data_IF_167388405217
#
_entry.id   IF_167388405217
#
_cell.length_a   1.000
_cell.length_b   1.000
_cell.length_c   1.000
_cell.angle_alpha   90.00
_cell.angle_beta   90.00
_cell.angle_gamma   90.00
#
_symmetry.space_group_name_H-M   'P 1'
#
loop_
_entity.id
_entity.type
_entity.pdbx_description
1 polymer ?
#
# COMPACT_ATOMS: atom_id res chain seq x y z
N UNK A 1 -24.00 -5.03 -8.60
CA UNK A 1 -23.18 -5.91 -8.30
C UNK A 1 -22.18 -6.56 -9.51
N UNK A 2 -22.92 -6.67 -10.89
CA UNK A 2 -21.84 -6.98 -11.76
C UNK A 2 -20.33 -6.41 -11.98
N UNK A 3 -20.70 -4.81 -12.33
CA UNK A 3 -19.97 -3.72 -12.17
C UNK A 3 -18.42 -3.79 -10.90
N UNK A 4 -18.83 -4.16 -9.89
CA UNK A 4 -17.57 -4.27 -8.84
C UNK A 4 -16.98 -5.81 -9.00
N UNK A 5 -17.41 -6.77 -9.35
CA UNK A 5 -16.81 -8.23 -9.73
C UNK A 5 -15.78 -7.56 -10.78
N UNK A 6 -16.47 -7.25 -11.49
CA UNK A 6 -15.51 -7.03 -12.71
C UNK A 6 -14.50 -5.93 -12.87
N UNK A 7 -14.58 -4.87 -11.91
CA UNK A 7 -13.66 -4.30 -11.03
C UNK A 7 -12.51 -4.85 -10.32
N UNK A 8 -12.79 -5.94 -9.59
CA UNK A 8 -11.73 -6.69 -8.64
C UNK A 8 -11.54 -8.05 -9.36
N UNK A 9 -11.69 -8.50 -10.64
CA UNK A 9 -11.25 -9.65 -11.31
C UNK A 9 -11.47 -10.97 -10.28
N UNK A 10 -12.53 -10.77 -9.16
CA UNK A 10 -12.75 -12.28 -8.20
C UNK A 10 -13.56 -13.02 -9.09
N UNK A 11 -13.36 -14.11 -8.68
CA UNK A 11 -14.82 -15.22 -9.26
C UNK A 11 -15.44 -15.32 -7.80
N UNK A 12 -16.32 -15.51 -7.63
CA UNK A 12 -17.39 -15.56 -6.43
C UNK A 12 -16.75 -16.61 -5.49
N UNK A 13 -16.12 -16.36 -4.14
CA UNK A 13 -16.02 -17.18 -3.44
C UNK A 13 -17.31 -17.62 -2.56
N UNK A 14 -17.42 -18.75 -1.68
CA UNK A 14 -18.02 -19.27 -0.82
C UNK A 14 -17.70 -18.71 0.11
N UNK A 15 -19.06 -18.42 1.64
CA UNK A 15 -18.80 -18.05 2.54
C UNK A 15 -17.72 -18.31 3.18
N UNK A 16 -17.46 -19.88 3.20
CA UNK A 16 -16.13 -20.60 4.19
C UNK A 16 -14.76 -19.73 3.60
N UNK A 17 -14.90 -20.03 2.29
CA UNK A 17 -13.56 -19.28 1.84
C UNK A 17 -13.79 -18.27 1.88
N UNK A 18 -14.41 -16.66 2.12
CA UNK A 18 -14.74 -15.70 2.71
C UNK A 18 -14.08 -15.30 3.75
N UNK A 19 -14.66 -16.20 4.80
CA UNK A 19 -14.05 -16.46 5.95
C UNK A 19 -12.60 -16.91 6.21
N UNK A 20 -12.32 -17.95 5.52
CA UNK A 20 -10.45 -18.11 5.29
C UNK A 20 -10.01 -16.65 4.98
N UNK A 21 -10.30 -16.30 3.93
CA UNK A 21 -10.00 -14.77 3.27
C UNK A 21 -9.49 -13.70 4.11
N UNK A 22 -10.64 -13.64 5.00
CA UNK A 22 -10.71 -12.55 5.99
C UNK A 22 -9.84 -12.93 7.22
N UNK A 23 -9.72 -14.21 7.76
CA UNK A 23 -8.33 -14.15 8.64
C UNK A 23 -7.35 -14.32 7.70
N UNK A 24 -7.25 -14.61 7.03
CA UNK A 24 -5.73 -14.55 6.22
C UNK A 24 -5.39 -12.94 5.87
N UNK A 25 -6.13 -12.45 5.66
CA UNK A 25 -5.85 -11.11 5.60
C UNK A 25 -5.55 -10.17 6.77
N UNK A 26 -6.17 -10.60 7.78
CA UNK A 26 -5.85 -10.27 9.88
C UNK A 26 -4.77 -10.30 10.02
N UNK A 27 -4.20 -11.71 9.61
CA UNK A 27 -2.94 -12.04 9.87
C UNK A 27 -1.63 -11.91 9.07
N UNK A 28 -1.83 -11.52 7.99
CA UNK A 28 -0.77 -10.68 7.40
C UNK A 28 0.46 -10.13 7.50
N UNK A 29 1.58 -10.23 7.63
CA UNK A 29 2.35 -9.62 8.12
C UNK A 29 2.93 -8.76 7.00
N UNK A 30 2.59 -8.58 5.47
CA UNK A 30 3.21 -8.21 4.63
C UNK A 30 1.64 -7.03 3.88
N UNK A 31 0.74 -6.95 4.80
CA UNK A 31 -0.40 -6.12 4.26
C UNK A 31 -0.94 -5.19 5.25
N UNK A 32 -1.41 -3.80 4.67
CA UNK A 32 -2.14 -3.25 5.90
C UNK A 32 -3.03 -2.76 5.14
N UNK A 33 -4.98 -2.93 5.69
CA UNK A 33 -5.98 -2.39 4.86
C UNK A 33 -6.92 -1.12 5.71
N UNK A 34 -6.92 -0.51 5.06
CA UNK A 34 -7.69 0.33 5.68
C UNK A 34 -8.86 0.86 5.04
N UNK A 35 -10.05 0.88 5.27
CA UNK A 35 -11.43 1.31 4.87
C UNK A 35 -11.33 2.84 4.81
N UNK A 36 -11.82 3.07 3.69
CA UNK A 36 -11.70 4.34 3.43
C UNK A 36 -13.26 4.87 3.65
N UNK A 37 -13.64 5.77 4.73
CA UNK A 37 -15.36 6.31 4.87
C UNK A 37 -15.31 7.44 4.53
N UNK A 38 -16.66 8.05 4.77
CA UNK A 38 -17.01 9.39 4.69
C UNK A 38 -16.18 10.38 5.75
N UNK A 39 -15.96 11.72 5.34
CA UNK A 39 -15.38 12.64 6.63
C UNK A 39 -16.39 12.65 7.75
N UNK A 40 -15.91 12.96 8.85
CA UNK A 40 -16.63 12.50 9.89
C UNK A 40 -17.42 14.22 10.22
N UNK A 41 -18.53 14.24 10.93
CA UNK A 41 -18.88 15.61 10.84
C UNK A 41 -18.30 16.38 11.94
N UNK A 42 -18.67 17.67 12.01
CA UNK A 42 -18.68 18.47 12.70
C UNK A 42 -18.21 18.07 14.38
N UNK A 43 -19.35 16.98 14.70
CA UNK A 43 -19.36 17.10 16.14
C UNK A 43 -18.48 15.55 16.44
N UNK A 44 -18.67 14.84 15.36
CA UNK A 44 -17.71 13.86 15.62
C UNK A 44 -16.09 13.96 15.80
N UNK A 45 -15.53 15.40 14.89
CA UNK A 45 -14.69 15.65 14.94
C UNK A 45 -14.25 16.28 16.21
N UNK A 46 -15.14 16.58 16.67
CA UNK A 46 -14.71 17.14 18.37
C UNK A 46 -14.80 15.86 19.41
N UNK A 47 -14.88 15.06 19.16
CA UNK A 47 -14.84 13.81 19.94
C UNK A 47 -13.53 13.29 19.67
N UNK A 48 -12.99 12.51 21.09
CA UNK A 48 -11.61 11.47 21.12
C UNK A 48 -11.89 10.45 20.91
N UNK A 49 -12.77 9.89 20.20
CA UNK A 49 -13.43 8.57 19.77
C UNK A 49 -15.01 8.65 19.11
N UNK A 50 -14.44 7.47 17.82
CA UNK A 50 -15.99 7.13 16.83
C UNK A 50 -16.24 5.83 17.19
N UNK A 51 -17.73 5.90 16.91
CA UNK A 51 -18.41 4.58 16.93
C UNK A 51 -18.63 3.33 16.21
N UNK A 52 -18.22 2.12 15.95
CA UNK A 52 -18.42 1.35 15.07
C UNK A 52 -19.82 1.10 14.44
N UNK A 53 -20.36 0.57 13.47
CA UNK A 53 -21.44 0.56 12.17
C UNK A 53 -22.10 2.13 12.63
N UNK A 54 -21.37 3.22 12.72
CA UNK A 54 -21.78 4.38 12.63
C UNK A 54 -20.86 5.45 11.74
N UNK A 55 -19.47 5.46 11.98
CA UNK A 55 -19.03 6.16 11.00
C UNK A 55 -18.01 5.17 9.79
N UNK A 56 -18.45 3.89 10.01
CA UNK A 56 -18.02 2.89 8.72
C UNK A 56 -19.36 2.25 8.48
N UNK A 57 -20.43 2.85 8.77
CA UNK A 57 -21.84 2.10 8.34
C UNK A 57 -21.72 1.49 6.62
N UNK A 58 -22.04 1.02 5.88
CA UNK A 58 -22.06 0.55 5.08
C UNK A 58 -22.31 1.87 3.77
N UNK A 59 -23.55 2.69 4.17
CA UNK A 59 -23.93 3.59 3.30
C UNK A 59 -22.63 4.79 3.56
N UNK A 60 -21.61 4.50 4.19
CA UNK A 60 -20.44 5.99 4.30
C UNK A 60 -19.28 5.37 4.08
N UNK A 61 -19.28 3.66 4.06
CA UNK A 61 -18.22 3.55 3.24
C UNK A 61 -17.73 4.03 1.44
N UNK A 62 -16.86 4.45 1.70
CA UNK A 62 -15.82 5.04 0.36
C UNK A 62 -15.32 4.21 -0.81
N UNK A 63 -14.52 3.18 0.00
CA UNK A 63 -13.76 2.51 -0.96
C UNK A 63 -12.46 2.31 0.71
N UNK A 64 -11.53 1.09 -0.20
CA UNK A 64 -10.38 1.13 0.31
C UNK A 64 -8.83 1.51 0.31
N UNK A 65 -7.46 1.46 0.83
CA UNK A 65 -6.45 1.51 0.65
C UNK A 65 -5.92 0.38 1.27
N UNK A 66 -5.00 -0.23 0.51
CA UNK A 66 -3.90 -1.38 0.59
C UNK A 66 -2.21 -0.59 0.82
N UNK A 67 -2.02 -1.66 1.72
CA UNK A 67 -0.32 -1.39 1.18
C UNK A 67 0.04 -2.45 1.57
N UNK A 68 0.85 -2.88 0.55
CA UNK A 68 1.58 -4.35 0.86
C UNK A 68 3.16 -4.29 0.63
N UNK A 69 4.24 -4.99 1.13
CA UNK A 69 5.45 -5.23 1.47
C UNK A 69 6.11 -6.64 0.74
N UNK A 70 7.49 -5.66 0.29
CA UNK A 70 8.19 -6.97 -0.72
C UNK A 70 9.80 -6.45 -0.24
N UNK A 71 10.13 -8.12 -0.45
CA UNK A 71 11.86 -7.13 -1.05
C UNK A 71 11.82 -6.57 -2.10
N UNK A 72 12.99 -5.68 -2.09
CA UNK A 72 13.17 -4.68 -3.40
C UNK A 72 14.53 -5.83 -3.50
N UNK A 73 14.09 -6.34 -4.58
CA UNK A 73 15.35 -7.03 -5.12
C UNK A 73 15.57 -6.03 -6.63
N UNK A 74 16.65 -5.66 -6.84
CA UNK A 74 17.07 -5.23 -7.82
C UNK A 74 17.92 -5.62 -9.06
N UNK A 75 18.01 -7.12 -8.48
CA UNK A 75 19.02 -8.11 -10.02
C UNK A 75 17.40 -8.87 -10.18
N UNK A 76 16.35 -9.01 -9.27
CA UNK A 76 15.10 -10.39 -9.51
C UNK A 76 14.94 -10.53 -10.96
N UNK A 77 14.81 -9.46 -11.97
CA UNK A 77 13.88 -9.11 -13.02
C UNK A 77 14.51 -9.77 -14.55
N UNK A 78 15.62 -10.93 -14.00
CA UNK A 78 15.92 -11.88 -15.27
C UNK A 78 15.98 -12.87 -14.65
N UNK A 79 15.09 -14.02 -14.38
CA UNK A 79 15.03 -15.12 -15.09
C UNK A 79 13.32 -15.82 -15.83
N UNK A 80 12.83 -15.11 -16.63
CA UNK A 80 12.23 -15.64 -17.54
C UNK A 80 13.04 -16.49 -19.24
N UNK A 81 13.77 -17.29 -18.76
CA UNK A 81 14.45 -17.89 -19.89
C UNK A 81 15.05 -19.69 -19.74
N UNK A 82 14.62 -20.37 -20.20
CA UNK A 82 14.56 -21.47 -20.09
C UNK A 82 16.27 -22.27 -20.19
N UNK A 83 16.66 -22.36 -19.27
CA UNK A 83 18.37 -22.94 -18.93
C UNK A 83 18.08 -24.31 -18.90
N UNK A 84 17.54 -25.47 -20.42
CA UNK A 84 18.38 -26.28 -20.61
C UNK A 84 19.97 -26.28 -20.82
N UNK A 85 21.16 -25.91 -20.03
CA UNK A 85 22.42 -25.90 -19.86
C UNK A 85 22.87 -26.36 -18.69
N UNK A 86 23.29 -28.08 -18.77
CA UNK A 86 24.25 -28.70 -18.42
C UNK A 86 25.97 -27.34 -18.29
N UNK A 87 26.20 -27.65 -16.89
CA UNK A 87 27.24 -26.88 -16.87
C UNK A 87 27.87 -26.73 -15.34
N UNK A 88 29.10 -28.05 -15.29
CA UNK A 88 29.93 -27.83 -14.44
C UNK A 88 30.24 -26.44 -13.72
N UNK A 89 30.23 -26.10 -12.87
CA UNK A 89 30.81 -24.57 -12.21
C UNK A 89 31.15 -25.10 -10.66
N UNK A 90 31.94 -25.49 -10.48
CA UNK A 90 32.37 -25.05 -9.06
C UNK A 90 32.73 -24.07 -9.22
N UNK A 91 31.94 -23.11 -8.79
CA UNK A 91 31.57 -21.57 -8.22
C UNK A 91 31.56 -21.16 -6.59
N UNK A 92 32.65 -20.99 -5.59
CA UNK A 92 32.68 -20.53 -4.35
C UNK A 92 31.98 -19.29 -4.60
N UNK A 93 30.71 -18.85 -4.53
CA UNK A 93 29.74 -18.11 -4.42
C UNK A 93 29.73 -17.96 -3.23
N UNK A 94 30.64 -16.95 -2.81
CA UNK A 94 30.71 -15.97 -1.42
C UNK A 94 29.80 -15.43 -1.46
N UNK A 95 28.59 -15.16 -1.04
CA UNK A 95 27.84 -14.48 -0.38
C UNK A 95 28.08 -13.18 -0.17
N UNK A 96 27.47 -11.72 -0.85
CA UNK A 96 28.01 -10.44 -0.36
C UNK A 96 27.55 -10.35 1.01
N UNK A 97 28.51 -10.06 2.13
CA UNK A 97 28.66 -10.26 3.26
C UNK A 97 28.07 -8.59 3.71
N UNK A 98 27.24 -7.95 3.73
CA UNK A 98 26.73 -6.56 3.94
C UNK A 98 25.40 -5.89 3.16
N UNK A 99 24.63 -6.45 2.46
CA UNK A 99 23.44 -6.09 1.26
C UNK A 99 22.30 -6.35 2.51
N UNK A 100 21.99 -4.99 3.17
CA UNK A 100 21.13 -4.39 4.07
C UNK A 100 19.87 -5.15 2.97
N UNK A 101 19.09 -5.77 3.73
CA UNK A 101 17.57 -5.92 2.74
C UNK A 101 16.78 -5.03 3.01
N UNK A 102 16.56 -4.22 1.74
CA UNK A 102 15.88 -3.23 0.94
C UNK A 102 14.40 -3.78 0.88
N UNK A 103 13.38 -3.32 1.48
CA UNK A 103 11.81 -3.43 0.97
C UNK A 103 11.27 -2.09 0.62
N UNK A 104 9.96 -2.72 -0.15
CA UNK A 104 9.50 -1.67 -1.38
C UNK A 104 8.28 -2.14 -0.58
N UNK A 105 7.25 -1.09 -0.73
CA UNK A 105 6.19 -0.89 -0.01
C UNK A 105 5.26 -0.23 -1.61
N UNK A 106 4.09 -1.19 -2.03
CA UNK A 106 3.41 -1.05 -2.88
C UNK A 106 1.45 0.04 -2.55
N UNK A 107 1.44 0.63 -2.56
CA UNK A 107 0.01 1.26 -2.22
C UNK A 107 -1.17 1.23 -3.45
N UNK A 108 -1.99 0.57 -3.33
CA UNK A 108 -3.74 0.23 -3.89
C UNK A 108 -4.86 1.22 -3.64
N UNK A 109 -5.22 1.85 -4.26
CA UNK A 109 -5.97 3.11 -3.69
C UNK A 109 -7.40 2.55 -4.38
N UNK A 110 -8.37 2.00 -3.91
CA UNK A 110 -10.02 1.94 -4.76
C UNK A 110 -11.18 3.12 -3.77
N UNK A 111 -11.64 3.74 -4.87
CA UNK A 111 -12.32 4.70 -4.41
C UNK A 111 -13.92 4.51 -5.24
N UNK A 112 -14.79 3.59 -4.23
CA UNK A 112 -16.08 3.30 -4.48
C UNK A 112 -17.04 4.66 -5.44
N UNK A 113 -16.79 5.23 -6.29
CA UNK A 113 -18.04 5.82 -6.91
C UNK A 113 -17.43 6.99 -8.15
N UNK A 114 -18.12 7.33 -9.39
CA UNK A 114 -17.61 8.19 -10.16
C UNK A 114 -18.23 9.54 -9.93
N UNK A 115 -18.95 9.55 -9.30
CA UNK A 115 -19.93 10.68 -8.73
C UNK A 115 -18.95 11.28 -7.94
N UNK A 116 -17.94 11.08 -6.77
CA UNK A 116 -17.27 11.10 -5.90
C UNK A 116 -15.74 11.71 -6.44
N UNK A 117 -15.15 11.40 -7.25
CA UNK A 117 -14.02 11.82 -8.03
C UNK A 117 -14.22 13.10 -8.56
N UNK A 118 -12.36 13.56 -7.85
CA UNK A 118 -12.07 14.80 -7.92
C UNK A 118 -12.35 15.88 -6.50
N UNK A 119 -13.48 14.88 -5.40
CA UNK A 119 -13.31 15.76 -3.86
C UNK A 119 -12.38 15.43 -3.03
N UNK A 120 -11.17 14.85 -3.63
CA UNK A 120 -9.79 14.84 -2.06
C UNK A 120 -10.08 13.38 -1.98
N UNK A 121 -10.85 12.49 -2.19
CA UNK A 121 -10.79 10.87 -1.20
C UNK A 121 -9.58 10.25 -1.48
N UNK A 122 -9.62 10.40 -2.48
CA UNK A 122 -7.88 9.40 -2.59
C UNK A 122 -7.08 10.15 -2.26
N UNK A 123 -6.56 11.38 -2.39
CA UNK A 123 -5.50 12.04 -2.11
C UNK A 123 -5.20 12.09 -0.80
N UNK A 124 -6.74 12.28 -0.11
CA UNK A 124 -6.65 12.15 1.36
C UNK A 124 -6.46 11.19 2.06
N UNK A 125 -6.62 9.53 1.15
CA UNK A 125 -6.85 8.70 2.17
C UNK A 125 -4.94 8.02 1.72
N UNK A 126 -4.14 8.52 0.53
CA UNK A 126 -2.87 8.15 0.40
C UNK A 126 -1.88 8.55 1.56
N UNK A 127 -2.29 10.28 2.01
CA UNK A 127 -2.02 11.17 2.97
C UNK A 127 -1.94 10.77 4.73
N UNK A 128 -2.87 10.07 4.68
CA UNK A 128 -3.49 9.38 5.82
C UNK A 128 -2.61 8.43 6.29
N UNK A 129 -2.05 7.19 4.98
CA UNK A 129 -1.42 6.30 4.92
C UNK A 129 -0.12 6.68 5.00
N UNK A 130 0.55 7.65 4.19
CA UNK A 130 1.65 7.94 4.60
C UNK A 130 1.73 8.60 5.82
N UNK A 131 1.40 9.19 6.29
CA UNK A 131 1.68 9.35 7.89
C UNK A 131 1.46 8.58 8.82
N UNK A 132 0.42 7.52 8.33
CA UNK A 132 0.21 6.03 9.38
C UNK A 132 1.63 5.33 9.75
N UNK A 133 2.33 5.18 7.98
CA UNK A 133 3.53 4.61 7.93
C UNK A 133 4.58 5.26 8.43
N UNK A 134 4.70 6.28 7.95
CA UNK A 134 6.00 6.85 8.56
C UNK A 134 6.02 7.39 9.99
N UNK A 135 4.76 7.32 10.73
CA UNK A 135 4.97 7.04 12.54
C UNK A 135 5.15 5.61 13.24
N UNK A 136 4.87 4.20 12.44
CA UNK A 136 4.61 3.33 12.32
C UNK A 136 5.86 2.15 11.76
N UNK A 137 6.47 2.91 10.79
CA UNK A 137 7.32 2.90 10.26
C UNK A 137 8.35 0.87 11.01
N UNK A 138 8.61 1.15 12.19
CA UNK A 138 9.65 0.43 13.18
C UNK A 138 8.57 -0.98 13.16
N UNK A 139 7.72 -0.36 13.74
CA UNK A 139 6.61 -1.62 14.11
C UNK A 139 6.22 -2.22 12.68
N UNK A 140 5.87 -1.58 11.20
CA UNK A 140 5.35 -2.82 10.80
C UNK A 140 6.64 -3.11 10.14
N UNK A 141 7.62 -2.96 9.68
CA UNK A 141 9.21 -3.56 9.46
C UNK A 141 9.85 -4.33 10.15
N UNK A 142 9.53 -4.46 11.71
CA UNK A 142 9.73 -5.37 12.58
C UNK A 142 8.57 -6.63 12.35
N UNK A 143 7.70 -6.44 12.43
CA UNK A 143 6.06 -7.49 12.00
C UNK A 143 6.45 -8.58 10.58
N UNK A 144 7.00 -7.17 9.48
CA UNK A 144 7.17 -8.01 8.27
C UNK A 144 8.32 -8.85 8.60
N UNK A 145 9.68 -8.48 8.91
CA UNK A 145 10.63 -9.14 9.23
C UNK A 145 10.31 -10.30 9.59
N UNK A 146 9.79 -10.26 11.04
CA UNK A 146 9.48 -11.44 11.69
C UNK A 146 8.91 -12.39 11.24
N UNK A 147 7.25 -12.42 10.18
CA UNK A 147 6.49 -13.06 9.38
C UNK A 147 7.74 -13.99 8.37
N UNK A 148 8.67 -13.19 8.01
CA UNK A 148 9.43 -13.45 6.57
C UNK A 148 10.55 -14.04 7.26
N UNK A 149 11.21 -14.50 8.41
CA UNK A 149 12.03 -14.68 8.84
C UNK A 149 13.21 -14.26 8.44
N UNK A 150 13.56 -13.03 7.91
CA UNK A 150 14.58 -12.17 8.02
C UNK A 150 15.37 -11.96 9.52
N UNK A 151 16.72 -12.32 9.28
CA UNK A 151 16.84 -12.60 10.52
C UNK A 151 18.10 -11.13 10.48
N UNK A 152 18.37 -10.52 9.49
CA UNK A 152 18.96 -9.23 9.70
C UNK A 152 18.41 -8.25 10.73
N UNK A 153 19.37 -7.56 11.48
CA UNK A 153 18.91 -6.39 12.65
C UNK A 153 18.09 -5.08 11.78
N UNK A 154 18.27 -4.71 10.55
CA UNK A 154 17.42 -3.87 10.41
C UNK A 154 17.38 -3.65 8.97
N UNK A 155 16.17 -4.48 7.99
CA UNK A 155 15.88 -4.01 6.87
C UNK A 155 15.67 -2.25 6.34
N UNK A 156 15.74 -2.24 5.53
CA UNK A 156 15.40 -0.82 5.10
C UNK A 156 14.20 -0.48 4.27
N UNK A 157 13.64 0.48 4.43
CA UNK A 157 12.21 0.87 3.58
C UNK A 157 13.46 1.82 2.23
N UNK A 158 13.41 1.08 1.01
CA UNK A 158 13.74 1.64 0.07
C UNK A 158 13.06 2.79 -0.76
N UNK A 159 11.29 2.30 -0.76
CA UNK A 159 10.70 3.48 -1.26
C UNK A 159 9.52 3.06 -2.07
N UNK A 160 8.29 3.58 -2.30
CA UNK A 160 6.87 3.51 -2.33
C UNK A 160 6.65 3.09 -4.03
N UNK A 161 5.50 2.60 -3.98
CA UNK A 161 5.16 2.19 -5.71
C UNK A 161 3.58 1.95 -5.73
N UNK A 162 3.29 2.43 -6.72
CA UNK A 162 1.50 2.04 -7.16
C UNK A 162 1.66 1.80 -8.20
N UNK A 163 0.97 0.66 -8.91
CA UNK A 163 0.46 -0.27 -10.14
C UNK A 163 -0.47 0.48 -10.76
N UNK A 164 -0.87 1.30 -11.64
CA UNK A 164 -1.95 2.25 -12.54
C UNK A 164 -2.04 1.65 -13.40
N UNK A 165 -3.48 1.40 -13.91
CA UNK A 165 -3.67 1.06 -15.34
C UNK A 165 -3.69 2.69 -15.91
N UNK A 166 -3.36 2.47 -17.60
CA UNK A 166 -2.09 3.43 -17.99
C UNK A 166 -3.75 4.75 -18.14
N UNK A 167 -5.20 3.60 -18.55
CA UNK A 167 -6.24 4.54 -19.20
C UNK A 167 -6.63 5.37 -17.44
N UNK A 168 -6.42 4.67 -16.04
CA UNK A 168 -6.73 5.44 -15.11
C UNK A 168 -6.26 7.33 -14.82
N UNK A 169 -6.24 8.24 -16.07
CA UNK A 169 -5.61 9.50 -15.64
C UNK A 169 -5.88 9.64 -14.36
N UNK A 170 -7.29 9.86 -13.43
CA UNK A 170 -7.23 10.03 -12.35
C UNK A 170 -6.27 9.92 -10.98
N UNK A 171 -6.17 8.51 -10.81
CA UNK A 171 -5.10 7.73 -10.20
C UNK A 171 -3.81 8.41 -10.58
N UNK A 172 -3.46 8.48 -11.96
CA UNK A 172 -2.19 8.67 -12.21
C UNK A 172 -1.59 10.43 -12.04
N UNK A 173 -3.09 11.11 -12.28
CA UNK A 173 -3.06 12.79 -11.82
C UNK A 173 -2.49 12.63 -10.30
N UNK A 174 -3.39 11.58 -9.40
CA UNK A 174 -3.17 11.80 -7.69
C UNK A 174 -1.74 11.50 -7.11
N UNK A 175 -1.32 10.66 -8.08
CA UNK A 175 0.06 10.05 -7.34
C UNK A 175 1.01 11.21 -7.92
N UNK A 176 1.19 11.29 -9.16
CA UNK A 176 2.06 12.38 -9.59
C UNK A 176 1.94 13.52 -8.79
N UNK A 177 0.84 14.37 -8.47
CA UNK A 177 0.83 15.48 -7.51
C UNK A 177 1.27 15.36 -6.25
N UNK A 178 1.36 13.87 -5.48
CA UNK A 178 1.57 13.37 -4.18
C UNK A 178 3.42 13.60 -4.64
N UNK A 179 4.04 13.72 -5.90
CA UNK A 179 5.44 13.35 -6.21
C UNK A 179 5.69 11.96 -6.57
N UNK A 180 5.14 11.24 -7.00
CA UNK A 180 5.61 10.04 -7.72
C UNK A 180 5.83 10.12 -8.97
N UNK A 181 6.67 9.28 -9.30
CA UNK A 181 7.25 9.58 -11.14
C UNK A 181 7.30 8.51 -11.07
N UNK A 182 6.61 8.80 -12.86
CA UNK A 182 6.40 7.26 -13.45
C UNK A 182 7.88 6.76 -13.79
N UNK A 183 8.01 5.07 -13.87
CA UNK A 183 9.28 4.43 -14.37
C UNK A 183 8.69 3.40 -15.27
N UNK A 184 9.83 3.36 -16.25
CA UNK A 184 9.46 3.09 -17.33
C UNK A 184 8.91 2.66 -18.06
N UNK A 185 8.11 2.41 -19.00
CA UNK A 185 6.65 2.00 -20.28
C UNK A 185 5.59 1.21 -19.77
N UNK A 186 4.90 1.15 -19.96
CA UNK A 186 3.25 0.55 -19.84
C UNK A 186 3.77 -0.62 -19.97
N UNK A 187 3.89 -1.59 -18.77
CA UNK A 187 3.85 -3.15 -19.11
C UNK A 187 2.93 -4.03 -19.82
N UNK A 188 3.15 -5.17 -20.10
CA UNK A 188 1.66 -6.39 -20.86
C UNK A 188 0.49 -6.09 -20.16
N UNK A 189 0.72 -5.84 -19.22
CA UNK A 189 -0.91 -5.73 -18.23
C UNK A 189 -1.48 -4.21 -18.59
N UNK A 190 -1.22 -3.49 -19.17
CA UNK A 190 -1.12 -1.79 -19.77
C UNK A 190 -1.33 -1.10 -18.48
N UNK A 191 -0.41 -1.08 -17.44
CA UNK A 191 -0.21 -0.37 -16.19
C UNK A 191 0.89 0.03 -16.50
N UNK A 192 0.72 1.37 -15.91
CA UNK A 192 2.28 2.02 -15.59
C UNK A 192 2.60 1.90 -14.25
N UNK A 193 4.15 1.78 -13.66
CA UNK A 193 4.67 2.07 -12.63
C UNK A 193 5.19 3.69 -12.06
N UNK A 194 4.56 3.56 -11.11
CA UNK A 194 4.40 5.14 -10.16
C UNK A 194 5.40 4.93 -9.05
N UNK A 195 6.77 5.34 -8.98
CA UNK A 195 7.34 4.94 -7.89
C UNK A 195 7.98 6.77 -7.06
N UNK A 196 8.44 6.76 -5.72
CA UNK A 196 9.09 7.52 -5.14
C UNK A 196 10.07 6.79 -4.30
N UNK A 197 11.20 7.53 -3.80
CA UNK A 197 12.09 6.60 -2.52
C UNK A 197 11.30 7.45 -1.46
N UNK A 198 12.15 6.14 -0.38
CA UNK A 198 11.67 6.54 1.18
C UNK A 198 11.84 7.80 1.76
N UNK A 199 13.28 8.18 1.12
CA UNK A 199 13.32 9.75 1.66
C UNK A 199 12.50 10.77 0.94
N UNK A 200 12.42 10.84 0.06
CA UNK A 200 11.23 11.48 -0.49
C UNK A 200 10.35 11.70 0.14
N UNK A 201 9.24 10.62 0.44
CA UNK A 201 8.02 9.98 1.01
C UNK A 201 8.48 10.74 2.58
N UNK A 202 9.39 10.17 3.54
CA UNK A 202 10.05 10.74 4.69
C UNK A 202 9.76 12.46 4.43
N UNK A 203 10.79 13.23 3.89
CA UNK A 203 10.47 15.03 3.38
C UNK A 203 9.33 15.38 3.34
N UNK A 204 8.32 14.61 2.16
CA UNK A 204 6.75 14.83 2.27
C UNK A 204 5.81 15.10 2.94
N UNK A 205 6.17 13.77 4.31
CA UNK A 205 5.27 13.83 5.40
C UNK A 205 5.60 14.61 6.68
N UNK A 206 7.23 14.66 6.39
CA UNK A 206 7.72 15.56 7.55
C UNK A 206 7.32 16.97 7.36
N UNK A 207 7.35 17.28 6.08
CA UNK A 207 6.86 18.92 6.03
C UNK A 207 4.84 19.22 5.95
N UNK A 208 4.75 18.36 5.62
CA UNK A 208 2.94 18.09 6.15
C UNK A 208 2.38 18.26 7.19
N UNK A 209 3.67 17.35 8.57
CA UNK A 209 3.10 17.58 10.57
C UNK A 209 4.16 18.62 10.41
N UNK A 210 5.08 19.69 9.59
CA UNK A 210 5.53 20.71 9.75
C UNK A 210 4.66 22.51 10.02
N UNK A 211 4.08 21.84 8.86
CA UNK A 211 3.46 23.05 8.50
C UNK A 211 2.19 23.81 9.24
N UNK A 212 2.06 22.57 10.36
CA UNK A 212 1.12 23.00 11.77
C UNK A 212 -0.36 22.77 10.96
N UNK A 213 -0.74 22.15 9.99
CA UNK A 213 -1.97 21.69 9.43
C UNK A 213 -2.07 20.33 10.28
N UNK A 214 -3.34 20.01 11.18
CA UNK A 214 -3.81 18.70 10.85
C UNK A 214 -4.04 17.55 9.66
N UNK A 215 -2.87 17.09 9.24
CA UNK A 215 -3.39 16.23 8.42
C UNK A 215 -4.26 14.82 8.73
N UNK A 216 -3.70 14.25 9.57
CA UNK A 216 -4.09 12.98 9.82
C UNK A 216 -4.51 13.10 11.81
N UNK A 217 -5.42 12.62 12.49
CA UNK A 217 -5.78 12.35 13.52
C UNK A 217 -5.97 10.57 13.89
N UNK A 218 -5.74 10.15 14.91
CA UNK A 218 -5.99 8.89 15.29
C UNK A 218 -6.70 8.81 16.87
N UNK A 219 -8.10 8.41 16.73
CA UNK A 219 -9.22 8.56 17.89
C UNK A 219 -9.47 7.21 18.43
N UNK A 220 -9.64 7.21 19.55
CA UNK A 220 -10.34 5.67 19.76
C UNK A 220 -11.54 5.18 19.07
N UNK A 221 -11.13 3.93 18.89
CA UNK A 221 -12.93 3.32 18.28
C UNK A 221 -13.42 2.69 19.43
N UNK A 222 -14.70 3.03 19.51
CA UNK A 222 -15.63 2.05 20.25
C UNK A 222 -16.27 1.39 19.93
N UNK A 223 -16.89 -0.16 20.17
CA UNK A 223 -16.94 -1.35 20.00
C UNK A 223 -19.15 -1.19 20.02
#
# INVERSE_FOLDING_TARGET
MKAIQEATASEPLTLDEEYENQQSWRASHDKLTFIVCEPLSRADLASSAVRANVVDADDKMRGDINFFMYRDDPDGDQEDGDGDGDGDGDGDEQAPTNSQTRLRGEIDVMIAEKGHWRRGYGSASVAALLVYIRKNLRRIIDEYAAGEGIQERQPQMAGLMAKIQEANAGSRALFQKLGFKQTGEVNYFGEVMMVMSWEEAERLVDGWLCSGGEVCREVGYEM
#
